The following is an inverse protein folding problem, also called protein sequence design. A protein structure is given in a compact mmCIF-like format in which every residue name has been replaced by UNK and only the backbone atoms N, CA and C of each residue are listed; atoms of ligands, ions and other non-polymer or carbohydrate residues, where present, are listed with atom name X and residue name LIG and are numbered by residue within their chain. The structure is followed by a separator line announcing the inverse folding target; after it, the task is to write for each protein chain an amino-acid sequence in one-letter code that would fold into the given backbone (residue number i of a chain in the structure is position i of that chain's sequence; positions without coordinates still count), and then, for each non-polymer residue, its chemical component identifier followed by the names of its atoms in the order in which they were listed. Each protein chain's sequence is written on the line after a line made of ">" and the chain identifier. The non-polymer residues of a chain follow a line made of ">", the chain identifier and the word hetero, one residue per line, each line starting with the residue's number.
data_IF_229240609917
#
_entry.id   IF_229240609917
#
_cell.length_a   1.000
_cell.length_b   1.000
_cell.length_c   1.000
_cell.angle_alpha   90.00
_cell.angle_beta   90.00
_cell.angle_gamma   90.00
#
_symmetry.space_group_name_H-M   'P 1'
#
loop_
_entity.id
_entity.type
_entity.pdbx_description
1 polymer ?
#
# COMPACT_ATOMS: atom_id res chain seq x y z
N UNK A 1 9.48 -3.68 -1.82
CA UNK A 1 10.19 -3.32 -0.65
C UNK A 1 8.70 -3.02 0.17
N UNK A 2 9.39 -2.56 1.82
CA UNK A 2 8.10 -1.94 2.56
C UNK A 2 8.22 -0.44 3.07
N UNK A 3 7.39 0.26 2.31
CA UNK A 3 7.46 1.87 2.69
C UNK A 3 6.67 2.34 3.72
N UNK A 4 6.96 3.05 4.45
CA UNK A 4 6.68 3.58 6.01
C UNK A 4 6.69 5.15 5.41
N UNK A 5 6.10 5.92 6.49
CA UNK A 5 5.96 7.53 6.40
C UNK A 5 5.80 7.90 7.95
N UNK A 6 5.59 7.17 8.73
CA UNK A 6 5.70 7.08 10.10
C UNK A 6 4.13 6.98 10.95
N UNK A 7 3.13 7.11 9.70
CA UNK A 7 1.99 6.32 10.09
C UNK A 7 1.83 5.76 9.24
N UNK A 8 2.10 5.20 8.28
CA UNK A 8 1.15 4.36 7.00
C UNK A 8 2.23 3.25 6.36
N UNK A 9 2.08 2.02 6.52
CA UNK A 9 2.82 1.67 5.50
C UNK A 9 2.70 1.28 4.07
N UNK A 10 3.23 0.95 3.31
CA UNK A 10 2.95 0.24 1.71
C UNK A 10 3.88 -0.72 1.15
N UNK A 11 3.23 -1.22 0.20
CA UNK A 11 4.17 -2.58 -0.27
C UNK A 11 4.73 -2.12 -1.73
N UNK A 12 5.50 -1.91 -1.44
CA UNK A 12 6.56 -1.51 -3.16
C UNK A 12 6.98 -2.17 -4.05
N UNK A 13 6.40 -2.68 -5.41
CA UNK A 13 6.68 -3.51 -6.22
C UNK A 13 7.07 -3.22 -7.43
N UNK A 14 8.16 -3.43 -8.35
CA UNK A 14 8.39 -3.39 -9.64
C UNK A 14 7.46 -3.30 -10.81
N UNK A 15 6.66 -1.91 -11.67
CA UNK A 15 5.56 -2.05 -12.14
C UNK A 15 5.51 -3.24 -13.14
N UNK A 16 6.83 -3.63 -13.36
CA UNK A 16 6.77 -5.19 -15.14
C UNK A 16 7.46 -5.64 -14.03
N UNK A 17 7.57 -7.25 -13.81
CA UNK A 17 7.87 -8.28 -13.61
C UNK A 17 7.65 -9.51 -14.66
N UNK A 18 8.18 -10.52 -13.98
CA UNK A 18 7.63 -12.05 -14.48
C UNK A 18 6.40 -12.46 -13.94
N UNK A 19 5.98 -11.67 -12.99
CA UNK A 19 4.60 -12.40 -12.53
C UNK A 19 3.55 -11.52 -12.58
N UNK A 20 3.98 -10.12 -12.97
CA UNK A 20 2.85 -9.43 -12.56
C UNK A 20 3.32 -8.16 -13.68
N UNK A 21 2.47 -7.80 -14.41
CA UNK A 21 2.35 -6.27 -15.24
C UNK A 21 1.52 -5.32 -14.42
N UNK A 22 1.58 -3.93 -13.51
CA UNK A 22 0.58 -3.65 -12.78
C UNK A 22 0.21 -2.63 -13.45
N UNK A 23 0.60 -1.73 -14.86
CA UNK A 23 0.09 -1.16 -15.63
C UNK A 23 -1.66 -1.74 -15.87
N UNK A 24 -1.85 -2.85 -16.04
CA UNK A 24 -3.16 -3.29 -15.90
C UNK A 24 -4.07 -2.75 -15.33
N UNK A 25 -3.46 -2.95 -13.78
CA UNK A 25 -3.94 -2.92 -12.63
C UNK A 25 -4.57 -1.49 -11.97
N UNK A 26 -3.14 -0.64 -12.31
CA UNK A 26 -2.95 0.68 -11.79
C UNK A 26 -1.75 1.89 -12.97
N UNK A 27 -3.14 1.81 -14.03
CA UNK A 27 -2.83 2.72 -14.66
C UNK A 27 -2.05 4.12 -14.85
N UNK A 28 -0.92 4.79 -15.38
CA UNK A 28 -0.57 5.63 -15.46
C UNK A 28 -1.72 6.75 -15.99
N UNK A 29 -2.53 6.67 -16.68
CA UNK A 29 -3.80 7.47 -17.10
C UNK A 29 -4.96 7.92 -16.04
N UNK A 30 -4.58 6.83 -14.90
CA UNK A 30 -5.42 7.72 -13.66
C UNK A 30 -4.64 7.94 -12.83
N UNK A 31 -3.50 9.02 -13.35
CA UNK A 31 -2.68 9.81 -12.35
C UNK A 31 -2.99 11.14 -12.79
N UNK A 32 -2.74 12.32 -12.20
CA UNK A 32 -2.61 13.44 -12.45
C UNK A 32 -1.23 13.74 -13.65
N UNK A 33 -0.20 13.20 -12.97
CA UNK A 33 0.98 13.59 -13.97
C UNK A 33 1.56 11.64 -14.87
N UNK A 34 0.51 11.64 -15.74
CA UNK A 34 1.04 10.22 -16.17
C UNK A 34 2.15 10.01 -17.26
N UNK A 35 2.73 11.22 -17.46
CA UNK A 35 4.16 11.33 -18.59
C UNK A 35 5.41 10.84 -17.75
N UNK A 36 5.60 10.73 -16.50
CA UNK A 36 6.70 10.75 -15.92
C UNK A 36 7.40 8.82 -15.69
N UNK A 37 8.56 8.70 -16.21
CA UNK A 37 8.58 7.23 -16.16
C UNK A 37 8.75 6.64 -15.11
N UNK A 38 7.74 6.22 -14.64
CA UNK A 38 7.58 5.39 -13.16
C UNK A 38 7.60 4.00 -13.56
N UNK A 39 8.28 3.23 -12.34
CA UNK A 39 9.50 1.96 -12.26
C UNK A 39 8.63 0.70 -11.34
N UNK A 40 7.91 1.63 -10.40
CA UNK A 40 7.24 0.43 -9.17
C UNK A 40 5.71 1.56 -9.13
N UNK A 41 4.93 1.01 -8.46
CA UNK A 41 3.75 1.04 -8.25
C UNK A 41 3.50 0.62 -6.51
N UNK A 42 3.49 1.40 -5.57
CA UNK A 42 3.05 1.04 -3.88
C UNK A 42 1.88 1.00 -3.52
N UNK A 43 1.27 -0.29 -3.50
CA UNK A 43 0.02 -0.03 -2.64
C UNK A 43 -0.42 -0.31 -1.64
N UNK A 44 -1.47 0.22 -0.78
CA UNK A 44 -1.83 -0.04 0.46
C UNK A 44 -3.16 0.15 0.55
N UNK A 45 -4.36 -0.38 1.86
CA UNK A 45 -5.27 -0.07 1.62
C UNK A 45 -5.72 0.92 3.16
N UNK A 46 -6.58 1.32 3.34
CA UNK A 46 -7.18 1.75 4.33
C UNK A 46 -8.94 2.54 4.59
N UNK A 47 -9.15 3.11 5.79
CA UNK A 47 -10.70 3.67 5.43
C UNK A 47 -10.97 4.82 4.83
N UNK A 48 -11.92 4.45 4.00
CA UNK A 48 -12.32 5.11 3.06
C UNK A 48 -12.31 6.89 3.06
N UNK A 49 -13.46 7.11 4.27
CA UNK A 49 -13.61 8.62 4.83
C UNK A 49 -12.89 9.32 4.89
N UNK A 50 -11.67 8.73 6.05
CA UNK A 50 -10.70 9.13 6.36
C UNK A 50 -9.52 9.55 5.53
N UNK A 51 -9.45 8.39 4.22
CA UNK A 51 -8.34 8.69 3.39
C UNK A 51 -9.02 10.18 2.40
N UNK A 52 -10.08 10.31 2.22
CA UNK A 52 -10.78 11.02 1.01
C UNK A 52 -11.01 12.46 1.76
N UNK A 53 -11.57 12.53 3.32
CA UNK A 53 -10.84 13.72 3.59
C UNK A 53 -10.04 14.32 4.71
N UNK A 54 -9.00 13.88 5.05
CA UNK A 54 -7.89 13.70 5.30
C UNK A 54 -6.72 14.83 3.78
N UNK A 55 -6.49 16.47 3.91
CA UNK A 55 -6.41 16.70 2.69
C UNK A 55 -4.66 16.40 2.41
N UNK A 56 -4.00 16.02 3.66
CA UNK A 56 -2.45 15.56 3.36
C UNK A 56 -2.10 14.49 3.93
N UNK A 57 -1.60 13.39 3.66
CA UNK A 57 -0.59 12.56 4.69
C UNK A 57 -0.10 13.01 6.07
N UNK A 58 0.35 14.36 6.15
CA UNK A 58 0.57 14.87 7.86
C UNK A 58 -0.35 15.00 8.24
N UNK A 59 -1.58 15.58 7.61
CA UNK A 59 -3.05 15.62 8.27
C UNK A 59 -3.21 14.00 9.13
N UNK A 60 -3.00 12.94 8.56
CA UNK A 60 -3.21 11.37 8.69
C UNK A 60 -2.29 11.19 10.19
N UNK A 61 -3.10 11.93 11.21
CA UNK A 61 -2.15 11.10 12.49
C UNK A 61 -2.55 10.02 13.22
N UNK A 62 -1.51 9.44 13.92
CA UNK A 62 -1.52 8.06 14.56
C UNK A 62 -3.12 8.31 15.42
N UNK A 63 -3.65 9.32 15.96
CA UNK A 63 -4.66 9.22 16.56
C UNK A 63 -6.03 9.64 15.73
N UNK A 64 -5.80 9.98 14.54
CA UNK A 64 -6.88 10.42 13.32
C UNK A 64 -7.10 8.73 13.45
N UNK A 65 -5.92 7.72 12.65
CA UNK A 65 -6.27 6.79 12.16
C UNK A 65 -6.27 5.57 13.08
N UNK A 66 -6.47 5.87 14.26
CA UNK A 66 -7.28 4.78 15.46
C UNK A 66 -8.40 5.59 15.76
N UNK A 67 -8.43 6.30 15.67
CA UNK A 67 -10.20 7.35 15.76
C UNK A 67 -10.82 7.30 14.40
N UNK A 68 -10.70 6.96 13.34
CA UNK A 68 -10.86 6.06 12.23
C UNK A 68 -12.56 5.90 12.44
N UNK A 69 -13.67 5.98 11.65
CA UNK A 69 -14.42 5.21 11.86
C UNK A 69 -14.71 3.50 12.28
N UNK A 70 -15.00 3.13 12.52
CA UNK A 70 -15.25 1.75 13.17
C UNK A 70 -16.03 1.03 12.34
N UNK A 71 -15.83 0.45 11.13
CA UNK A 71 -17.22 -0.39 10.12
C UNK A 71 -17.03 0.45 9.06
N UNK A 72 -15.78 1.21 8.53
CA UNK A 72 -15.83 2.11 7.17
C UNK A 72 -15.25 1.36 6.56
N UNK A 73 -15.73 1.42 4.99
CA UNK A 73 -15.37 0.91 3.66
C UNK A 73 -13.76 1.38 3.53
N UNK A 74 -13.47 0.40 3.15
CA UNK A 74 -11.58 -0.07 2.14
C UNK A 74 -11.49 1.10 1.18
N UNK A 75 -10.51 1.61 0.91
CA UNK A 75 -10.29 2.10 0.22
C UNK A 75 -8.88 1.82 -0.25
N UNK A 76 -8.44 1.39 -1.81
CA UNK A 76 -6.89 1.14 -2.06
C UNK A 76 -6.41 2.44 -2.11
N UNK A 77 -5.06 2.47 -1.81
CA UNK A 77 -3.77 3.75 -2.38
C UNK A 77 -2.90 3.08 -3.11
N UNK A 78 -2.94 3.58 -4.41
CA UNK A 78 -1.81 3.31 -5.41
C UNK A 78 -0.80 4.84 -5.49
N UNK A 79 0.72 4.48 -4.96
CA UNK A 79 1.45 5.35 -5.79
C UNK A 79 2.25 5.40 -6.49
N UNK A 80 2.65 5.93 -7.58
CA UNK A 80 3.74 5.47 -8.74
C UNK A 80 4.84 6.46 -8.20
N UNK A 81 6.38 5.59 -8.21
CA UNK A 81 7.22 5.79 -7.95
C UNK A 81 8.17 5.69 -9.23
N UNK A 82 9.63 6.87 -9.69
CA UNK A 82 10.70 7.03 -9.97
C UNK A 82 11.81 6.34 -9.32
N UNK A 83 12.04 4.74 -9.66
CA UNK A 83 13.31 4.39 -9.52
C UNK A 83 13.48 4.55 -7.75
N UNK A 84 12.60 4.03 -6.60
CA UNK A 84 12.80 4.19 -5.16
C UNK A 84 14.00 3.18 -4.85
N UNK A 85 14.68 4.05 -3.93
CA UNK A 85 15.74 3.68 -3.75
C UNK A 85 15.46 2.79 -2.04
N UNK A 86 16.51 2.17 -1.64
CA UNK A 86 16.75 1.28 0.34
C UNK A 86 16.90 2.99 1.01
N UNK A 87 16.20 3.17 1.88
CA UNK A 87 16.30 4.40 2.96
C UNK A 87 15.83 3.82 4.03
N UNK A 88 16.19 4.43 5.31
CA UNK A 88 15.28 4.59 6.75
C UNK A 88 14.04 3.43 6.37
N UNK A 89 13.05 4.85 5.60
CA UNK A 89 11.86 4.58 5.46
C UNK A 89 11.32 3.87 4.36
N UNK A 90 12.20 3.31 3.27
CA UNK A 90 12.13 2.25 2.48
C UNK A 90 13.17 1.35 2.57
N UNK A 91 12.46 -0.02 2.76
CA UNK A 91 13.25 -1.18 3.45
C UNK A 91 12.96 -2.40 2.53
N UNK A 92 14.49 -2.98 1.69
CA UNK A 92 14.35 -3.76 0.98
C UNK A 92 13.54 -5.00 1.81
N UNK A 93 12.47 -5.79 0.42
CA UNK A 93 12.14 -7.29 0.93
C UNK A 93 12.31 -8.18 -0.08
N UNK A 94 13.27 -9.09 0.15
CA UNK A 94 13.82 -10.17 -0.45
C UNK A 94 12.64 -11.48 -0.58
N UNK A 95 12.13 -12.17 -1.18
CA UNK A 95 10.88 -12.93 -1.21
C UNK A 95 11.55 -13.70 -2.57
N UNK A 96 11.00 -14.89 -2.39
CA UNK A 96 11.07 -16.20 -3.97
C UNK A 96 9.94 -15.45 -4.82
N UNK A 97 9.91 -15.76 -6.06
CA UNK A 97 9.02 -16.02 -7.14
C UNK A 97 7.49 -16.09 -6.65
N UNK A 98 7.87 -17.46 -6.07
CA UNK A 98 6.47 -18.48 -5.77
C UNK A 98 5.62 -17.25 -4.93
N UNK A 99 6.56 -16.53 -3.28
CA UNK A 99 6.03 -16.03 -2.42
C UNK A 99 5.83 -14.46 -3.37
N UNK A 100 6.42 -14.07 -4.17
CA UNK A 100 6.08 -12.62 -4.47
C UNK A 100 4.41 -13.17 -6.15
N UNK A 101 4.36 -14.46 -5.75
CA UNK A 101 3.21 -14.52 -6.69
C UNK A 101 1.68 -14.69 -6.07
N UNK A 102 2.52 -14.93 -4.73
CA UNK A 102 0.94 -15.10 -3.46
C UNK A 102 0.64 -13.86 -3.24
N UNK A 103 1.65 -12.59 -3.07
CA UNK A 103 1.80 -11.15 -2.72
C UNK A 103 0.87 -10.76 -3.85
N UNK A 104 1.15 -10.89 -5.33
CA UNK A 104 0.34 -10.33 -5.92
C UNK A 104 -1.04 -10.63 -6.40
N UNK A 105 -1.75 -12.35 -5.81
CA UNK A 105 -2.96 -12.62 -5.63
C UNK A 105 -3.44 -12.09 -4.69
N UNK A 106 -2.83 -11.93 -3.27
CA UNK A 106 -3.51 -11.22 -2.26
C UNK A 106 -3.84 -10.01 -2.63
N UNK A 107 -2.99 -8.84 -3.09
CA UNK A 107 -3.06 -7.73 -4.24
C UNK A 107 -4.37 -7.41 -4.54
N UNK A 108 -4.73 -8.21 -5.63
CA UNK A 108 -5.11 -8.23 -7.02
C UNK A 108 -6.44 -8.48 -6.64
N UNK A 109 -7.19 -9.46 -4.98
CA UNK A 109 -8.43 -9.61 -4.35
C UNK A 109 -8.74 -8.28 -3.89
N UNK A 110 -7.90 -7.02 -3.62
CA UNK A 110 -8.40 -6.34 -3.27
C UNK A 110 -8.99 -5.12 -4.17
N UNK A 111 -8.61 -5.37 -5.85
CA UNK A 111 -8.95 -3.98 -6.52
C UNK A 111 -10.20 -4.69 -7.07
N UNK A 112 -11.23 -3.93 -7.23
CA UNK A 112 -12.33 -4.09 -8.17
C UNK A 112 -12.57 -4.39 -9.43
N UNK A 113 -13.48 -5.08 -9.63
CA UNK A 113 -13.52 -5.49 -10.93
C UNK A 113 -14.48 -4.67 -11.66
N UNK A 114 -14.23 -4.35 -13.21
CA UNK A 114 -14.88 -3.27 -13.70
C UNK A 114 -16.12 -3.24 -14.27
N UNK A 115 -16.96 -3.03 -14.31
CA UNK A 115 -17.36 -1.55 -14.20
C UNK A 115 -17.62 -0.60 -12.78
N UNK A 116 -17.70 -1.67 -11.59
CA UNK A 116 -17.62 -0.55 -10.19
C UNK A 116 -16.41 -0.11 -9.86
N UNK A 117 -15.27 0.16 -10.26
CA UNK A 117 -14.21 1.03 -9.80
C UNK A 117 -13.97 2.00 -10.18
N UNK A 118 -14.06 2.82 -9.12
CA UNK A 118 -14.47 4.18 -9.16
C UNK A 118 -13.07 4.57 -8.83
N UNK A 119 -12.37 5.65 -9.10
CA UNK A 119 -11.14 6.58 -9.16
C UNK A 119 -11.16 7.73 -8.58
N UNK A 120 -10.13 8.10 -7.44
CA UNK A 120 -10.08 9.69 -7.15
C UNK A 120 -9.11 9.73 -6.92
N UNK A 121 -8.73 10.71 -6.98
CA UNK A 121 -7.71 11.72 -6.63
C UNK A 121 -6.71 11.46 -5.17
N UNK A 122 -5.60 10.87 -5.41
CA UNK A 122 -4.59 10.92 -4.42
C UNK A 122 -4.12 12.05 -3.91
N UNK A 123 -3.20 12.06 -3.06
CA UNK A 123 -2.56 12.85 -2.00
C UNK A 123 -1.95 14.16 -3.33
N UNK A 124 -0.85 13.54 -4.02
CA UNK A 124 0.06 14.10 -4.99
C UNK A 124 -0.56 14.15 -6.61
N UNK A 125 1.08 14.07 -7.43
CA UNK A 125 0.33 13.77 -8.96
C UNK A 125 0.66 12.78 -9.30
N UNK A 126 1.37 11.63 -8.57
CA UNK A 126 1.52 10.32 -8.44
C UNK A 126 0.84 9.25 -7.86
N UNK A 127 -0.07 9.10 -7.55
CA UNK A 127 -0.57 8.54 -6.57
C UNK A 127 -2.48 8.36 -6.95
N UNK A 128 -3.51 7.42 -6.91
CA UNK A 128 -4.41 7.48 -6.68
C UNK A 128 -5.18 6.50 -5.44
N UNK A 129 -6.40 6.76 -5.43
CA UNK A 129 -7.05 6.03 -4.41
C UNK A 129 -8.41 5.20 -5.58
N UNK A 130 -8.98 4.03 -5.47
CA UNK A 130 -9.70 3.33 -5.69
C UNK A 130 -10.08 2.46 -4.41
N UNK A 131 -12.11 2.24 -5.14
CA UNK A 131 -12.48 1.52 -4.05
C UNK A 131 -12.00 0.59 -3.57
N UNK A 132 -11.94 -0.04 -2.33
CA UNK A 132 -11.79 -1.50 -2.31
C UNK A 132 -12.55 -2.87 -1.28
N UNK A 133 -12.54 -3.91 -1.74
CA UNK A 133 -13.53 -4.53 -0.52
C UNK A 133 -13.00 -4.77 0.80
N UNK A 134 -13.56 -4.89 1.71
CA UNK A 134 -13.17 -5.34 3.11
C UNK A 134 -13.38 -4.13 4.26
N UNK A 135 -13.67 -3.94 5.16
CA UNK A 135 -14.13 -3.09 6.45
C UNK A 135 -13.03 -2.65 7.46
N UNK A 136 -13.18 -1.36 7.46
CA UNK A 136 -11.79 -0.69 8.47
C UNK A 136 -12.07 -1.10 9.93
N UNK A 137 -11.67 -1.36 10.78
CA UNK A 137 -11.59 -1.42 12.23
C UNK A 137 -10.26 -2.00 13.06
N UNK A 138 -10.27 -1.54 14.00
CA UNK A 138 -8.85 -2.07 15.08
C UNK A 138 -8.35 -2.94 14.90
N UNK A 139 -8.85 -4.31 14.53
CA UNK A 139 -8.04 -5.27 13.84
C UNK A 139 -7.74 -5.31 12.51
N UNK A 140 -8.28 -4.30 11.53
CA UNK A 140 -8.40 -4.48 10.23
C UNK A 140 -7.51 -3.18 9.65
N UNK A 141 -6.47 -2.21 10.24
CA UNK A 141 -5.83 -0.84 10.01
C UNK A 141 -5.07 -1.03 8.85
N UNK A 142 -4.88 -0.10 8.33
CA UNK A 142 -3.83 0.27 7.22
C UNK A 142 -2.34 -0.66 7.35
N UNK A 143 -2.18 -0.52 8.79
CA UNK A 143 -0.67 -1.06 8.80
C UNK A 143 -1.05 -2.33 8.85
N UNK A 144 -2.34 -2.62 9.66
CA UNK A 144 -2.25 -4.49 10.01
C UNK A 144 -2.38 -4.97 8.42
N UNK A 145 -3.67 -4.26 7.52
CA UNK A 145 -3.45 -4.59 5.87
C UNK A 145 -2.39 -5.36 5.17
N UNK A 146 -1.17 -4.47 5.42
CA UNK A 146 -0.15 -4.62 5.10
C UNK A 146 0.93 -5.83 5.59
N UNK A 147 0.71 -5.43 6.93
CA UNK A 147 1.32 -7.30 7.74
C UNK A 147 0.52 -8.43 7.29
N UNK A 148 -0.71 -8.77 7.05
CA UNK A 148 -1.89 -9.72 6.53
C UNK A 148 -1.26 -10.14 5.31
N UNK A 149 -1.73 -9.08 4.30
CA UNK A 149 -0.57 -9.36 2.74
C UNK A 149 0.69 -9.63 2.90
N UNK A 150 1.44 -9.55 3.38
CA UNK A 150 2.71 -9.88 3.82
C UNK A 150 2.70 -10.93 4.18
N UNK A 151 2.42 -11.76 5.19
CA UNK A 151 1.70 -12.91 6.17
C UNK A 151 1.19 -14.08 4.81
N UNK A 152 0.14 -13.41 3.80
CA UNK A 152 0.17 -14.60 2.55
C UNK A 152 0.51 -15.05 1.55
N UNK A 153 1.90 -13.81 1.33
CA UNK A 153 2.91 -13.92 0.88
C UNK A 153 3.71 -15.08 1.27
N UNK A 154 3.44 -15.43 2.79
CA UNK A 154 5.01 -16.00 3.29
C UNK A 154 5.71 -15.33 4.19
N UNK A 155 5.98 -13.87 4.48
CA UNK A 155 6.97 -13.47 5.29
C UNK A 155 6.83 -13.28 6.77
N UNK A 156 7.16 -13.62 7.34
CA UNK A 156 7.08 -13.49 8.79
C UNK A 156 6.27 -12.00 8.90
N UNK A 157 5.36 -12.05 9.58
CA UNK A 157 4.97 -10.87 10.41
C UNK A 157 4.37 -11.13 11.94
N UNK A 158 3.77 -10.16 12.35
CA UNK A 158 3.09 -9.65 13.37
C UNK A 158 1.68 -10.34 13.48
N UNK A 159 1.27 -11.03 14.03
CA UNK A 159 -0.57 -11.07 14.64
C UNK A 159 -0.96 -10.03 14.69
N UNK A 160 -0.67 -8.91 15.23
CA UNK A 160 -1.12 -7.58 15.25
C UNK A 160 -0.40 -6.34 15.18
N UNK A 161 0.02 -5.79 14.56
CA UNK A 161 0.51 -4.55 13.93
C UNK A 161 -0.16 -3.84 13.34
N UNK A 162 -1.11 -2.48 14.04
CA UNK A 162 -1.91 -1.42 14.08
C UNK A 162 -0.91 -0.52 13.51
N UNK A 163 0.31 -0.23 13.99
CA UNK A 163 1.07 0.71 13.28
C UNK A 163 2.49 0.67 12.65
N UNK A 164 2.92 1.47 12.01
CA UNK A 164 3.96 1.63 11.16
C UNK A 164 5.23 0.55 11.57
N UNK A 165 5.58 1.02 13.15
CA UNK A 165 7.02 0.58 13.91
C UNK A 165 6.74 -1.40 14.01
N UNK A 166 5.26 -1.58 13.96
CA UNK A 166 5.20 -3.24 14.12
C UNK A 166 5.27 -4.23 12.68
N UNK A 167 4.96 -3.31 12.04
CA UNK A 167 5.66 -3.99 10.06
C UNK A 167 6.92 -3.93 10.20
N UNK A 168 7.44 -2.88 10.33
CA UNK A 168 8.74 -2.60 10.07
C UNK A 168 9.94 -3.38 11.14
N UNK A 169 9.38 -3.69 11.97
CA UNK A 169 10.50 -4.69 12.98
C UNK A 169 10.66 -5.89 12.08
N UNK A 170 9.76 -6.48 10.96
CA UNK A 170 9.68 -7.76 10.39
C UNK A 170 10.62 -7.51 9.25
N UNK A 171 10.93 -6.36 8.57
CA UNK A 171 11.48 -6.20 7.49
C UNK A 171 13.29 -5.36 7.67
N UNK A 172 13.95 -6.05 7.27
CA UNK A 172 15.02 -6.24 7.62
C UNK A 172 15.85 -4.41 7.14
N UNK A 173 16.43 -4.29 7.77
CA UNK A 173 17.05 -2.63 7.77
C UNK A 173 18.32 -3.01 6.17
N UNK A 174 17.92 -1.61 5.56
CA UNK A 174 19.16 -1.84 4.54
C UNK A 174 20.36 -1.48 5.47
N UNK A 175 21.45 -2.54 5.19
CA UNK A 175 22.77 -2.10 5.33
C UNK A 175 23.24 -0.59 5.41
N UNK A 176 24.18 -0.22 6.33
CA UNK A 176 24.53 0.95 6.41
C UNK A 176 25.86 0.89 5.19
N UNK A 177 25.41 1.86 4.54
CA UNK A 177 26.68 2.00 3.63
C UNK A 177 27.85 2.75 4.61
#
# INVERSE_FOLDING_TARGET
>A
MVGDNGIHTEIVMPLVSGVKDWRTAFPASDLPDPSRPYTHVAVSWGERDVFLNTPTWGDLSLPTALNAATGGDGLLHAAHYVRPGPGPSNRPLRITEAEYARLVAAIEWQIPVSPTREVYRGYASYDVFYDAPGTYHLGNTCNQWVSDVLAEAGVKTGWWTPLPGGVMKWIEKPAAD
#
